data_IF_074456895467
#
_entry.id   IF_074456895467
#
_cell.length_a   1.000
_cell.length_b   1.000
_cell.length_c   1.000
_cell.angle_alpha   90.00
_cell.angle_beta   90.00
_cell.angle_gamma   90.00
#
_symmetry.space_group_name_H-M   'P 1'
#
loop_
_entity.id
_entity.type
_entity.pdbx_description
1 polymer ?
#
# COMPACT_ATOMS: atom_id res chain seq x y z
N UNK A 1 20.75 -22.04 20.99
CA UNK A 1 19.05 -22.07 20.75
C UNK A 1 18.76 -21.08 19.72
N UNK A 2 18.71 -21.73 18.53
CA UNK A 2 17.59 -21.27 17.02
C UNK A 2 16.66 -20.45 17.62
N UNK A 3 17.05 -19.10 17.41
CA UNK A 3 15.94 -17.94 17.46
C UNK A 3 14.89 -18.27 15.78
N UNK A 4 13.39 -18.51 15.97
CA UNK A 4 12.71 -18.40 15.26
C UNK A 4 11.69 -17.43 15.65
N UNK A 5 11.61 -16.59 14.43
CA UNK A 5 10.55 -15.56 14.05
C UNK A 5 9.56 -15.58 13.22
N UNK A 6 8.07 -15.55 14.08
CA UNK A 6 6.90 -16.04 12.87
C UNK A 6 6.13 -14.77 12.62
N UNK A 7 6.55 -14.04 13.13
CA UNK A 7 5.08 -12.62 13.17
C UNK A 7 5.77 -11.47 11.82
N UNK A 8 5.98 -12.74 10.49
CA UNK A 8 5.97 -11.69 9.53
C UNK A 8 5.01 -10.96 8.89
N UNK A 9 4.05 -11.21 9.55
CA UNK A 9 2.48 -9.85 9.47
C UNK A 9 2.71 -8.64 10.27
N UNK A 10 3.19 -9.06 10.97
CA UNK A 10 3.61 -7.51 11.57
C UNK A 10 5.04 -6.71 11.30
N UNK A 11 5.92 -7.32 11.14
CA UNK A 11 6.85 -6.80 10.28
C UNK A 11 8.15 -7.76 9.69
N UNK A 12 8.78 -7.52 8.84
CA UNK A 12 10.29 -8.35 8.38
C UNK A 12 11.17 -7.77 8.84
N UNK A 13 12.40 -8.94 9.15
CA UNK A 13 13.60 -8.05 8.84
C UNK A 13 14.30 -7.82 7.67
N UNK A 14 15.03 -6.91 7.79
CA UNK A 14 15.95 -6.10 6.48
C UNK A 14 16.62 -7.00 5.94
N UNK A 15 16.46 -7.20 4.57
CA UNK A 15 17.73 -8.11 3.44
C UNK A 15 19.10 -7.54 4.04
N UNK A 16 19.73 -7.94 3.83
CA UNK A 16 21.38 -8.01 3.90
C UNK A 16 21.67 -6.67 2.89
N UNK A 17 21.41 -7.09 1.76
CA UNK A 17 21.24 -6.19 0.47
C UNK A 17 20.68 -4.86 0.50
N UNK A 18 19.39 -4.68 1.30
CA UNK A 18 18.59 -3.27 1.78
C UNK A 18 20.05 -2.67 3.13
N UNK A 19 20.12 -3.23 4.05
CA UNK A 19 21.13 -2.69 4.82
C UNK A 19 22.40 -1.81 3.85
N UNK A 20 22.95 -2.69 3.33
CA UNK A 20 23.90 -2.15 2.42
C UNK A 20 23.72 -0.61 1.35
N UNK A 21 22.15 -0.74 0.63
CA UNK A 21 21.94 0.00 -0.19
C UNK A 21 21.24 1.41 0.86
N UNK A 22 21.57 1.65 1.87
CA UNK A 22 21.03 2.34 2.53
C UNK A 22 22.24 2.86 3.20
N UNK A 23 23.35 1.94 3.74
CA UNK A 23 24.18 2.33 4.32
C UNK A 23 25.61 3.27 3.65
N UNK A 24 25.15 2.97 2.10
CA UNK A 24 25.89 3.43 1.12
C UNK A 24 25.22 4.57 0.30
N UNK A 25 23.85 5.38 0.50
CA UNK A 25 23.06 6.29 0.41
C UNK A 25 23.67 6.98 1.67
N UNK A 26 23.49 7.17 2.76
CA UNK A 26 23.66 7.77 3.95
C UNK A 26 25.03 8.17 3.56
N UNK A 27 25.93 7.31 3.32
CA UNK A 27 27.42 8.00 3.59
C UNK A 27 28.12 8.61 2.10
N UNK A 28 27.45 8.39 0.97
CA UNK A 28 27.93 8.87 -0.10
C UNK A 28 26.86 9.99 -0.92
N UNK A 29 25.82 9.32 -0.79
CA UNK A 29 24.53 10.82 -1.11
C UNK A 29 23.70 11.30 -0.20
N UNK A 30 24.14 11.76 0.72
CA UNK A 30 23.72 12.73 2.00
C UNK A 30 22.90 13.87 2.00
N UNK A 31 23.17 14.52 0.49
CA UNK A 31 22.64 15.42 -0.07
C UNK A 31 20.64 16.03 0.14
N UNK A 32 20.69 17.06 0.00
CA UNK A 32 19.23 17.26 0.40
C UNK A 32 18.24 17.28 -1.23
N UNK A 33 17.44 16.62 -1.51
CA UNK A 33 17.71 16.61 -3.23
C UNK A 33 17.03 17.92 -3.63
N UNK A 34 16.01 18.83 -2.52
CA UNK A 34 15.89 19.97 -3.12
C UNK A 34 17.33 21.07 -3.37
N UNK A 35 18.19 20.59 -3.26
CA UNK A 35 19.47 21.81 -3.40
C UNK A 35 20.06 21.49 -4.60
N UNK A 36 20.24 22.72 -5.36
CA UNK A 36 20.47 23.04 -6.89
C UNK A 36 22.39 22.64 -7.17
N UNK A 37 22.95 22.34 -6.17
CA UNK A 37 24.23 22.30 -5.87
C UNK A 37 25.05 20.61 -6.25
N UNK A 38 26.02 20.28 -6.53
CA UNK A 38 26.54 18.43 -7.07
C UNK A 38 25.71 17.68 -6.12
N UNK A 39 25.78 17.54 -4.57
CA UNK A 39 25.36 16.87 -3.31
C UNK A 39 23.70 16.80 -3.62
N UNK A 40 22.89 17.86 -3.75
CA UNK A 40 21.52 17.35 -3.68
C UNK A 40 21.21 16.81 -5.23
N UNK A 41 21.94 17.31 -6.17
CA UNK A 41 21.50 16.57 -8.07
C UNK A 41 21.70 15.32 -7.49
N UNK A 42 22.86 15.09 -6.67
CA UNK A 42 23.28 13.03 -6.67
C UNK A 42 21.86 12.66 -6.01
N UNK A 43 22.00 13.40 -4.81
CA UNK A 43 20.59 12.37 -3.66
C UNK A 43 19.11 12.27 -4.55
N UNK A 44 19.05 13.80 -5.65
CA UNK A 44 18.24 13.66 -6.32
C UNK A 44 18.13 12.83 -7.52
N UNK A 45 19.15 11.76 -7.95
CA UNK A 45 19.14 10.79 -9.04
C UNK A 45 18.70 9.78 -8.24
N UNK A 46 19.42 9.54 -7.02
CA UNK A 46 18.72 8.14 -6.19
C UNK A 46 17.38 8.16 -6.23
N UNK A 47 16.80 8.97 -5.36
CA UNK A 47 15.25 9.43 -5.22
C UNK A 47 14.51 9.22 -6.80
N UNK A 48 14.70 9.80 -7.67
CA UNK A 48 13.69 9.56 -9.09
C UNK A 48 14.40 7.73 -9.82
N UNK A 49 15.61 7.55 -9.31
CA UNK A 49 15.70 6.23 -9.72
C UNK A 49 14.98 5.19 -8.87
N UNK A 50 14.90 5.16 -7.13
CA UNK A 50 14.05 4.62 -6.66
C UNK A 50 12.38 4.88 -6.97
N UNK A 51 12.04 5.70 -7.75
CA UNK A 51 10.54 6.34 -8.01
C UNK A 51 10.14 4.85 -9.16
N UNK A 52 10.96 5.65 -10.10
CA UNK A 52 11.29 4.88 -10.96
C UNK A 52 11.10 3.45 -10.95
N UNK A 53 12.12 2.88 -10.33
CA UNK A 53 12.27 1.29 -9.55
C UNK A 53 11.10 1.05 -9.23
N UNK A 54 9.95 1.10 -8.10
CA UNK A 54 8.92 0.90 -7.80
C UNK A 54 7.82 0.91 -8.65
N UNK A 55 7.52 2.37 -9.81
CA UNK A 55 6.77 2.51 -10.61
C UNK A 55 6.62 1.18 -11.55
N UNK A 56 8.04 0.67 -11.71
CA UNK A 56 8.04 -0.42 -13.20
C UNK A 56 7.54 -1.64 -12.58
N UNK A 57 7.86 -1.89 -11.33
CA UNK A 57 7.75 -3.11 -10.34
C UNK A 57 5.53 -3.29 -10.59
N UNK A 58 4.66 -2.05 -10.68
CA UNK A 58 3.88 -2.56 -10.31
C UNK A 58 2.87 -1.54 -11.86
N UNK A 59 3.81 -1.84 -12.65
CA UNK A 59 3.52 -1.05 -14.15
C UNK A 59 3.04 0.48 -14.31
N UNK A 60 3.30 0.80 -13.07
CA UNK A 60 2.90 2.32 -12.88
C UNK A 60 4.16 3.51 -13.49
N UNK A 61 3.49 4.72 -14.28
CA UNK A 61 4.34 5.83 -14.18
C UNK A 61 4.98 6.27 -12.61
N UNK A 62 6.04 6.98 -13.18
CA UNK A 62 7.11 7.32 -11.72
C UNK A 62 5.98 8.71 -11.14
N UNK A 63 5.41 9.01 -12.05
CA UNK A 63 4.22 10.68 -11.40
C UNK A 63 3.12 9.80 -10.72
N UNK A 64 2.83 8.85 -10.95
CA UNK A 64 1.85 7.69 -9.73
C UNK A 64 2.52 7.89 -8.35
N UNK A 65 3.50 7.31 -8.10
CA UNK A 65 4.11 7.33 -7.02
C UNK A 65 5.09 8.14 -6.09
N UNK A 66 4.05 8.25 -4.98
CA UNK A 66 4.24 9.43 -4.03
C UNK A 66 4.70 9.17 -2.68
N UNK A 67 5.94 8.91 -2.50
CA UNK A 67 6.28 8.72 -1.09
C UNK A 67 5.78 9.20 0.08
N UNK A 68 5.51 7.92 1.38
CA UNK A 68 4.73 8.64 2.33
C UNK A 68 5.69 8.07 3.80
N UNK A 69 6.07 8.49 4.59
CA UNK A 69 6.20 7.99 6.19
C UNK A 69 5.79 6.30 6.07
N UNK A 70 4.67 6.35 5.84
CA UNK A 70 4.21 4.05 5.79
C UNK A 70 2.79 4.04 5.40
N UNK A 71 2.26 2.99 5.11
CA UNK A 71 0.74 2.90 5.17
C UNK A 71 -0.29 3.41 5.41
N UNK A 72 0.06 4.07 7.17
CA UNK A 72 -1.42 4.71 7.66
C UNK A 72 -1.19 6.09 7.25
N UNK A 73 -0.16 7.00 7.35
CA UNK A 73 0.04 7.95 6.13
C UNK A 73 -0.82 7.95 4.91
N UNK A 74 -0.42 7.17 4.17
CA UNK A 74 -1.03 6.65 2.80
C UNK A 74 -2.25 6.75 2.69
N UNK A 75 -2.94 5.48 3.38
CA UNK A 75 -4.76 5.35 3.85
C UNK A 75 -5.12 7.04 4.58
N UNK A 76 -4.05 7.56 5.48
CA UNK A 76 -5.10 8.71 5.69
C UNK A 76 -5.29 9.86 4.90
N UNK A 77 -4.11 9.92 4.05
CA UNK A 77 -4.34 11.12 3.00
C UNK A 77 -5.07 11.04 1.89
N UNK A 78 -5.30 9.53 1.00
CA UNK A 78 -5.87 8.52 0.58
C UNK A 78 -7.47 9.26 0.95
N UNK A 79 -7.73 8.92 1.55
CA UNK A 79 -9.42 8.85 2.38
C UNK A 79 -9.87 10.00 2.69
N UNK A 80 -9.09 11.03 3.02
CA UNK A 80 -9.12 12.15 3.63
C UNK A 80 -9.06 13.35 2.42
N UNK A 81 -8.38 13.15 1.29
CA UNK A 81 -8.32 13.67 0.24
C UNK A 81 -9.85 13.44 -0.70
N UNK A 82 -10.25 12.69 -0.31
CA UNK A 82 -11.28 11.61 -1.41
C UNK A 82 -12.86 12.48 -1.05
N UNK A 83 -12.79 12.25 0.31
CA UNK A 83 -13.92 13.13 1.27
C UNK A 83 -13.89 14.67 0.99
N UNK A 84 -12.46 15.37 1.57
CA UNK A 84 -12.78 16.40 1.35
C UNK A 84 -12.37 17.29 -0.02
N UNK A 85 -11.79 17.16 -1.04
CA UNK A 85 -11.33 17.33 -1.89
C UNK A 85 -11.96 16.93 -3.23
N UNK A 86 -12.30 15.53 -3.47
CA UNK A 86 -12.72 15.12 -4.59
C UNK A 86 -14.40 14.85 -4.36
N UNK A 87 -14.99 15.45 -2.87
CA UNK A 87 -16.34 15.59 -2.73
C UNK A 87 -16.86 14.32 -2.75
N UNK A 88 -16.26 13.16 -2.13
CA UNK A 88 -17.10 11.49 -2.06
C UNK A 88 -17.68 12.01 -0.74
N UNK A 89 -18.93 11.27 -0.96
CA UNK A 89 -20.25 11.63 -0.26
C UNK A 89 -20.58 10.02 0.72
N UNK A 90 -19.71 9.18 0.25
CA UNK A 90 -20.12 7.13 0.78
C UNK A 90 -19.03 7.02 0.72
N UNK A 91 -18.29 6.54 1.56
CA UNK A 91 -17.12 5.12 2.09
C UNK A 91 -17.89 3.90 2.14
N UNK A 92 -17.21 2.75 1.11
CA UNK A 92 -18.16 1.26 0.63
C UNK A 92 -16.99 0.81 1.88
N UNK A 93 -16.73 -0.02 2.71
CA UNK A 93 -15.52 -1.16 3.15
C UNK A 93 -15.63 -1.73 3.99
N UNK A 94 -14.85 -2.38 4.58
CA UNK A 94 -15.37 -4.11 5.20
C UNK A 94 -15.12 -3.79 7.03
N UNK A 95 -15.69 -4.25 7.87
CA UNK A 95 -15.09 -4.54 9.23
C UNK A 95 -14.12 -5.39 9.66
N UNK A 96 -13.12 -6.04 8.95
CA UNK A 96 -11.88 -6.37 8.81
C UNK A 96 -10.78 -5.43 8.15
N UNK A 97 -10.45 -4.16 7.83
CA UNK A 97 -9.73 -3.20 7.40
C UNK A 97 -9.09 -3.25 8.57
N UNK A 98 -7.55 -2.79 8.38
CA UNK A 98 -6.18 -2.34 9.17
C UNK A 98 -7.31 -0.99 9.67
N UNK A 99 -6.74 -0.72 10.95
CA UNK A 99 -7.10 0.33 11.92
C UNK A 99 -6.92 1.81 11.27
N UNK A 100 -5.83 1.60 10.62
CA UNK A 100 -5.18 3.07 9.67
C UNK A 100 -6.67 3.23 8.57
N UNK A 101 -7.61 2.33 7.92
CA UNK A 101 -8.64 2.87 7.58
C UNK A 101 -9.52 2.66 8.54
N UNK A 102 -9.93 1.74 9.10
CA UNK A 102 -11.39 1.93 9.89
C UNK A 102 -11.42 3.24 10.72
N UNK A 103 -10.24 3.61 11.86
CA UNK A 103 -10.84 4.90 12.35
C UNK A 103 -10.18 6.45 11.43
N UNK A 104 -9.78 6.23 10.62
CA UNK A 104 -9.71 7.46 9.27
C UNK A 104 -11.16 7.17 8.97
N UNK A 105 -11.96 6.04 8.70
CA UNK A 105 -12.99 6.44 7.71
C UNK A 105 -14.28 6.93 9.35
N UNK A 106 -14.35 6.28 10.41
CA UNK A 106 -15.08 6.45 11.67
C UNK A 106 -14.84 8.15 11.78
N UNK A 107 -13.29 8.66 11.43
CA UNK A 107 -13.25 9.76 11.60
C UNK A 107 -14.20 10.51 10.52
N UNK A 108 -14.11 10.77 9.49
CA UNK A 108 -14.83 11.38 8.59
C UNK A 108 -15.86 11.35 8.22
N UNK A 109 -16.72 10.21 8.57
CA UNK A 109 -18.11 10.13 9.09
C UNK A 109 -18.76 10.65 9.66
N UNK A 110 -17.76 11.19 11.03
CA UNK A 110 -18.31 12.46 12.20
C UNK A 110 -17.35 13.97 11.48
N UNK A 111 -16.51 14.10 11.69
CA UNK A 111 -16.49 15.57 10.69
C UNK A 111 -16.85 15.80 9.70
N UNK A 112 -17.51 14.96 8.11
CA UNK A 112 -17.90 15.43 7.27
C UNK A 112 -19.43 15.45 6.92
N UNK A 113 -19.92 14.13 8.18
CA UNK A 113 -21.20 13.32 7.78
C UNK A 113 -21.01 12.63 6.31
N UNK A 114 -20.16 11.98 5.92
CA UNK A 114 -20.65 10.97 4.77
C UNK A 114 -21.06 9.40 5.19
N UNK A 115 -21.58 8.78 4.59
CA UNK A 115 -22.28 7.21 4.68
C UNK A 115 -21.14 6.41 4.51
N UNK A 116 -21.43 5.86 5.73
CA UNK A 116 -20.21 4.83 5.91
C UNK A 116 -20.90 3.12 5.60
N UNK A 117 -20.91 2.38 4.79
CA UNK A 117 -21.31 1.11 4.42
C UNK A 117 -20.37 0.20 4.56
N UNK A 118 -20.81 -0.95 5.62
CA UNK A 118 -19.79 -1.84 5.73
C UNK A 118 -20.14 -3.59 5.04
N UNK A 119 -19.62 -3.89 4.02
CA UNK A 119 -19.53 -4.68 3.11
C UNK A 119 -20.11 -6.02 4.19
N UNK A 120 -20.60 -7.06 3.43
CA UNK A 120 -20.99 -8.09 4.32
C UNK A 120 -20.07 -9.01 4.24
N UNK A 121 -19.60 -9.90 5.10
CA UNK A 121 -18.39 -11.07 5.10
C UNK A 121 -19.39 -12.07 4.96
N UNK A 122 -18.45 -13.19 4.25
CA UNK A 122 -18.96 -14.78 4.37
C UNK A 122 -18.17 -15.61 5.67
N UNK A 123 -18.69 -16.71 6.01
CA UNK A 123 -18.07 -17.51 7.40
C UNK A 123 -16.74 -17.58 6.69
N UNK A 124 -15.77 -17.60 5.88
CA UNK A 124 -14.30 -17.34 5.57
C UNK A 124 -13.58 -16.32 5.63
N UNK A 125 -14.61 -15.31 5.79
CA UNK A 125 -13.71 -14.28 5.97
C UNK A 125 -13.66 -13.14 4.55
N UNK A 126 -14.67 -14.02 3.28
CA UNK A 126 -14.10 -13.00 2.16
C UNK A 126 -15.74 -12.18 2.07
N UNK A 127 -15.43 -11.34 1.38
CA UNK A 127 -16.64 -10.15 1.47
C UNK A 127 -17.40 -10.80 0.32
N UNK A 128 -18.70 -10.24 0.54
CA UNK A 128 -20.15 -10.85 -0.26
C UNK A 128 -19.75 -9.63 -1.16
N UNK A 129 -20.12 -10.21 -2.96
CA UNK A 129 -19.95 -9.72 -4.18
C UNK A 129 -21.91 -9.09 -4.80
N UNK A 130 -22.27 -9.96 -3.64
CA UNK A 130 -24.01 -9.58 -3.78
C UNK A 130 -23.87 -8.66 -3.18
N UNK A 131 -23.51 -8.06 -2.10
CA UNK A 131 -23.86 -7.20 -1.17
C UNK A 131 -22.93 -6.04 -1.58
N UNK A 132 -21.51 -5.97 -2.23
CA UNK A 132 -21.78 -5.00 -2.69
C UNK A 132 -22.12 -4.34 -3.66
N UNK A 133 -22.59 -4.66 -4.99
CA UNK A 133 -23.16 -4.55 -5.60
C UNK A 133 -24.65 -3.84 -5.27
N UNK A 134 -25.45 -4.38 -4.40
CA UNK A 134 -26.55 -3.82 -3.71
C UNK A 134 -26.15 -2.35 -3.12
N UNK A 135 -24.81 -2.34 -2.07
CA UNK A 135 -24.38 -1.21 -1.70
C UNK A 135 -24.06 0.15 -3.10
N UNK A 136 -22.90 -0.55 -3.89
CA UNK A 136 -22.84 0.28 -5.25
C UNK A 136 -23.96 0.85 -6.38
N UNK A 137 -25.30 0.36 -5.90
CA UNK A 137 -26.33 0.31 -6.54
C UNK A 137 -26.65 2.11 -5.82
N UNK A 138 -26.81 2.17 -4.96
CA UNK A 138 -27.20 3.33 -4.35
C UNK A 138 -26.66 4.95 -4.64
N UNK A 139 -27.14 5.98 -4.91
CA UNK A 139 -26.67 7.01 -5.19
C UNK A 139 -26.06 7.76 -4.19
N UNK A 140 -24.66 8.60 -4.68
CA UNK A 140 -23.86 9.71 -4.27
C UNK A 140 -22.66 9.35 -5.04
N UNK A 141 -21.39 10.07 -4.50
CA UNK A 141 -20.23 9.69 -5.09
C UNK A 141 -19.62 9.03 -4.03
N UNK A 142 -18.74 7.55 -5.06
CA UNK A 142 -18.73 6.72 -3.63
C UNK A 142 -17.02 6.63 -3.99
N UNK A 143 -16.38 6.22 -3.15
CA UNK A 143 -15.44 4.97 -2.54
C UNK A 143 -14.90 3.92 -2.43
N UNK A 144 -15.01 2.63 -2.61
CA UNK A 144 -14.47 1.70 -1.94
C UNK A 144 -13.35 1.35 -1.87
N UNK A 145 -13.41 1.25 -0.17
CA UNK A 145 -12.01 0.66 -0.03
C UNK A 145 -11.79 -0.35 0.77
N UNK A 146 -10.93 -1.40 0.17
CA UNK A 146 -11.11 -2.80 0.46
C UNK A 146 -9.80 -3.08 0.30
N UNK A 147 -9.11 -3.46 1.74
CA UNK A 147 -7.71 -4.46 1.81
C UNK A 147 -7.57 -5.60 0.76
N UNK A 148 -6.65 -5.68 0.28
CA UNK A 148 -6.07 -6.79 -0.97
C UNK A 148 -6.10 -8.01 -0.07
N UNK A 149 -5.30 -8.28 1.20
CA UNK A 149 -5.04 -9.34 2.08
C UNK A 149 -4.84 -9.05 3.34
N UNK A 150 -5.77 -9.37 3.92
CA UNK A 150 -6.08 -9.11 5.05
C UNK A 150 -4.38 -9.42 5.81
N UNK A 151 -4.47 -8.72 7.35
CA UNK A 151 -3.40 -9.29 8.09
C UNK A 151 -3.87 -9.90 9.17
N UNK A 152 -4.83 -10.06 9.65
CA UNK A 152 -4.99 -11.23 10.87
C UNK A 152 -5.75 -12.77 9.91
N UNK A 153 -6.23 -12.97 9.01
CA UNK A 153 -7.17 -13.55 8.81
C UNK A 153 -6.43 -14.46 7.31
N UNK A 154 -5.59 -13.61 6.53
CA UNK A 154 -5.30 -14.00 5.58
C UNK A 154 -5.60 -14.26 4.49
N UNK A 155 -7.15 -13.47 4.48
CA UNK A 155 -8.32 -13.97 3.50
C UNK A 155 -7.45 -12.82 1.98
N UNK A 156 -7.52 -12.91 0.70
CA UNK A 156 -7.29 -12.58 -0.06
C UNK A 156 -8.75 -11.99 -1.21
N UNK A 157 -8.71 -10.62 -1.35
CA UNK A 157 -9.46 -10.07 -2.49
C UNK A 157 -9.15 -10.33 -3.53
N UNK A 158 -10.61 -10.60 -4.42
CA UNK A 158 -10.12 -10.48 -5.84
C UNK A 158 -10.30 -9.16 -6.10
N UNK A 159 -9.12 -8.79 -6.62
CA UNK A 159 -9.15 -7.16 -6.67
C UNK A 159 -9.90 -6.64 -7.87
N UNK A 160 -9.08 -7.73 -9.00
CA UNK A 160 -10.28 -7.54 -10.78
C UNK A 160 -11.39 -7.59 -10.59
N UNK A 161 -12.25 -8.39 -9.52
CA UNK A 161 -13.86 -8.47 -9.69
C UNK A 161 -14.34 -7.41 -8.70
N UNK A 162 -13.51 -6.66 -8.01
CA UNK A 162 -13.37 -5.42 -7.23
C UNK A 162 -13.79 -4.51 -7.67
N UNK A 163 -12.28 -3.98 -8.23
CA UNK A 163 -12.86 -2.79 -9.24
C UNK A 163 -13.35 -2.45 -10.43
N UNK A 164 -13.40 -3.63 -11.05
CA UNK A 164 -14.33 -3.49 -12.03
C UNK A 164 -15.85 -3.16 -12.02
N UNK A 165 -15.79 -3.67 -11.14
CA UNK A 165 -17.76 -3.76 -10.20
C UNK A 165 -18.02 -2.79 -9.58
N UNK A 166 -16.76 -2.01 -8.97
CA UNK A 166 -16.49 -0.73 -8.82
C UNK A 166 -17.10 0.61 -9.71
N UNK A 167 -15.74 0.38 -10.30
CA UNK A 167 -16.03 1.22 -12.05
C UNK A 167 -17.53 0.86 -13.05
N UNK A 168 -17.72 -0.25 -12.60
CA UNK A 168 -18.99 -0.39 -13.24
C UNK A 168 -20.53 0.86 -12.82
N UNK A 169 -20.39 1.21 -11.56
CA UNK A 169 -21.17 2.33 -10.91
C UNK A 169 -20.87 2.84 -11.01
N UNK A 170 -19.50 3.81 -11.51
CA UNK A 170 -18.94 5.04 -11.54
C UNK A 170 -18.16 5.17 -10.36
N UNK A 171 -17.73 4.06 -9.43
CA UNK A 171 -17.31 4.72 -8.07
C UNK A 171 -15.65 4.39 -8.06
N UNK A 172 -14.70 5.03 -7.12
CA UNK A 172 -13.40 5.26 -7.01
C UNK A 172 -13.09 4.13 -6.34
N UNK A 173 -11.83 2.88 -6.32
CA UNK A 173 -11.39 2.11 -5.78
C UNK A 173 -10.04 2.46 -5.22
N UNK A 174 -10.16 2.21 -3.44
CA UNK A 174 -8.52 2.28 -3.04
C UNK A 174 -8.42 0.91 -2.64
N UNK A 175 -7.06 0.42 -2.56
CA UNK A 175 -6.87 -0.27 -1.51
C UNK A 175 -5.79 -0.25 -0.74
N UNK A 176 -6.02 -0.77 0.46
CA UNK A 176 -4.90 -0.86 1.21
C UNK A 176 -4.28 -2.62 0.89
N UNK A 177 -2.56 -2.12 0.40
CA UNK A 177 -2.09 -3.95 0.30
C UNK A 177 -0.98 -3.77 0.78
N UNK A 178 -0.55 -3.07 1.89
CA UNK A 178 0.20 -3.28 2.84
C UNK A 178 0.50 -4.61 2.90
N UNK A 179 -0.11 -5.76 2.76
CA UNK A 179 0.40 -7.20 2.84
C UNK A 179 0.55 -7.82 1.85
N UNK A 180 0.19 -7.22 0.94
CA UNK A 180 0.59 -7.67 -0.69
C UNK A 180 1.67 -7.68 -1.63
N UNK A 181 1.84 -6.33 -1.74
CA UNK A 181 2.91 -5.42 -2.36
C UNK A 181 4.51 -6.08 -1.97
N UNK A 182 4.73 -6.30 -2.97
CA UNK A 182 6.12 -7.52 -3.04
C UNK A 182 6.05 -8.90 -2.32
N UNK A 183 4.62 -9.46 -2.91
CA UNK A 183 4.57 -10.79 -2.34
C UNK A 183 3.40 -11.45 -3.46
N UNK A 184 2.29 -10.42 -3.99
CA UNK A 184 1.76 -11.43 -5.33
C UNK A 184 1.85 -10.18 -6.23
N UNK A 185 1.96 -10.34 -7.43
CA UNK A 185 1.83 -9.45 -8.39
C UNK A 185 0.91 -8.20 -8.77
N UNK A 186 1.14 -7.39 -8.64
CA UNK A 186 0.11 -6.50 -8.85
C UNK A 186 0.37 -5.16 -10.22
N UNK A 187 -0.68 -5.34 -11.00
CA UNK A 187 -0.60 -4.64 -12.09
C UNK A 187 -1.43 -3.42 -12.22
N UNK A 188 -1.26 -2.26 -11.56
CA UNK A 188 -2.15 -1.10 -11.76
C UNK A 188 -2.86 -0.64 -13.06
N UNK A 189 -2.18 -0.93 -13.84
CA UNK A 189 -2.57 -0.39 -15.14
C UNK A 189 -4.03 -1.64 -15.81
N UNK A 190 -3.45 -2.84 -15.44
CA UNK A 190 -4.61 -3.87 -16.41
C UNK A 190 -5.34 -4.03 -15.36
N UNK A 191 -5.53 -3.81 -13.77
CA UNK A 191 -6.70 -3.94 -12.36
C UNK A 191 -7.64 -2.28 -13.07
N UNK A 192 -6.66 -1.09 -13.29
CA UNK A 192 -7.39 0.27 -13.58
C UNK A 192 -7.54 0.50 -12.04
N UNK A 193 -7.00 0.24 -11.21
CA UNK A 193 -7.24 0.82 -9.51
C UNK A 193 -6.83 2.37 -9.42
N UNK A 194 -7.42 3.01 -8.71
CA UNK A 194 -7.54 4.71 -8.61
C UNK A 194 -6.19 4.90 -7.57
N UNK A 195 -6.32 4.35 -6.24
CA UNK A 195 -5.55 4.31 -5.28
C UNK A 195 -5.12 3.27 -4.90
N UNK A 196 -3.68 2.73 -4.16
CA UNK A 196 -3.37 1.58 -3.23
C UNK A 196 -2.08 1.96 -2.46
N UNK A 197 -2.00 1.65 -1.11
CA UNK A 197 -0.89 1.56 -0.41
C UNK A 197 -0.09 0.52 0.14
N UNK A 198 1.63 1.18 0.30
CA UNK A 198 2.55 0.30 0.82
C UNK A 198 3.33 0.78 1.93
N UNK A 199 4.06 -0.39 2.83
CA UNK A 199 4.83 -0.10 3.64
C UNK A 199 5.89 -1.09 3.78
N UNK A 200 7.65 -0.49 3.48
CA UNK A 200 8.69 -0.99 3.17
C UNK A 200 8.85 -2.41 4.29
N UNK A 201 7.97 -1.68 5.27
CA UNK A 201 8.94 -3.03 6.14
C UNK A 201 7.93 -4.21 6.36
N UNK A 202 6.71 -4.59 5.46
CA UNK A 202 5.79 -6.13 5.10
C UNK A 202 6.69 -6.29 3.87
N UNK A 203 7.82 -6.08 3.35
CA UNK A 203 8.13 -6.62 2.58
C UNK A 203 9.79 -6.97 2.82
N UNK A 204 10.63 -6.70 3.76
CA UNK A 204 12.00 -6.52 4.02
C UNK A 204 13.02 -5.30 3.78
N UNK A 205 11.92 -3.89 3.58
CA UNK A 205 12.45 -2.78 3.85
C UNK A 205 12.22 -2.11 4.85
N UNK A 206 12.84 -0.60 5.21
CA UNK A 206 12.50 -0.07 6.49
C UNK A 206 11.49 0.20 6.98
N UNK A 207 11.49 0.38 8.27
CA UNK A 207 10.52 1.41 8.93
C UNK A 207 10.59 2.77 8.65
N UNK A 208 9.40 3.00 8.58
CA UNK A 208 9.07 4.88 8.57
C UNK A 208 9.42 4.96 7.42
N UNK A 209 9.63 4.75 6.23
CA UNK A 209 8.57 4.61 4.80
C UNK A 209 7.63 3.83 3.90
N UNK A 210 7.25 4.58 3.23
CA UNK A 210 6.01 3.68 2.46
C UNK A 210 5.69 4.72 1.12
N UNK A 211 4.70 4.07 0.19
CA UNK A 211 4.32 4.87 -0.92
C UNK A 211 2.87 4.46 -1.22
N UNK A 212 2.34 5.63 -1.46
CA UNK A 212 1.51 5.93 -2.27
C UNK A 212 0.81 5.55 -3.73
N UNK A 213 0.02 5.00 -4.23
CA UNK A 213 0.23 4.91 -6.07
C UNK A 213 -1.32 5.57 -6.21
N UNK A 214 -1.08 6.72 -6.67
CA UNK A 214 -2.48 7.94 -7.18
C UNK A 214 -2.32 7.86 -8.68
N UNK A 215 -3.34 7.30 -9.41
CA UNK A 215 -3.58 7.49 -10.52
C UNK A 215 -3.71 8.77 -11.51
N UNK A 216 -3.15 8.60 -12.55
CA UNK A 216 -2.78 10.36 -12.67
C UNK A 216 -4.11 11.59 -12.92
N UNK A 217 -3.90 12.41 -12.55
CA UNK A 217 -5.17 13.17 -12.18
C UNK A 217 -6.72 13.32 -11.52
N UNK A 218 -6.44 11.89 -10.64
CA UNK A 218 -7.26 11.78 -9.97
C UNK A 218 -7.60 13.11 -9.29
N UNK A 219 -7.30 14.20 -8.71
CA UNK A 219 -7.59 15.09 -8.46
C UNK A 219 -6.94 15.56 -6.50
N UNK A 220 -6.88 14.29 -6.03
CA UNK A 220 -6.16 14.35 -4.40
C UNK A 220 -5.59 15.54 -4.34
N UNK A 221 -5.62 16.52 -3.48
CA UNK A 221 -4.62 16.95 -2.71
C UNK A 221 -3.48 17.06 -1.32
N UNK A 222 -2.25 17.74 -1.30
CA UNK A 222 -2.01 17.01 -0.16
C UNK A 222 -1.95 17.25 1.06
N UNK A 223 -1.87 16.37 2.12
CA UNK A 223 -2.68 16.53 3.45
C UNK A 223 -1.65 17.02 4.06
N UNK A 224 -0.26 17.05 3.91
CA UNK A 224 0.88 18.25 4.49
C UNK A 224 1.29 18.95 3.60
N UNK A 225 1.06 20.62 4.19
CA UNK A 225 1.59 21.87 3.50
C UNK A 225 3.15 22.02 3.44
N UNK A 226 3.26 22.66 2.73
CA UNK A 226 4.98 23.00 3.01
C UNK A 226 5.70 23.07 1.39
N UNK A 227 6.78 22.30 1.36
CA UNK A 227 7.55 22.82 0.55
C UNK A 227 7.39 21.97 -0.59
N UNK A 228 7.59 21.96 -1.92
CA UNK A 228 7.04 21.24 -2.89
C UNK A 228 7.74 19.61 -3.44
N UNK A 229 8.01 19.21 -2.36
CA UNK A 229 8.39 17.73 -1.93
C UNK A 229 7.22 17.06 -2.85
N UNK A 230 7.74 15.64 -3.88
CA UNK A 230 6.76 14.79 -3.82
C UNK A 230 6.04 15.27 -4.64
N UNK A 231 6.55 16.19 -5.73
CA UNK A 231 5.68 17.10 -6.77
C UNK A 231 4.38 18.00 -5.98
N UNK A 232 4.21 18.27 -4.68
CA UNK A 232 3.18 19.30 -4.01
C UNK A 232 2.42 18.22 -3.43
N UNK A 233 2.61 16.94 -3.86
CA UNK A 233 1.53 16.08 -2.40
C UNK A 233 1.51 15.75 -1.10
N UNK A 234 3.62 15.84 -0.66
CA UNK A 234 3.60 15.39 0.47
C UNK A 234 4.76 16.52 0.52
N UNK A 235 4.63 17.41 1.02
CA UNK A 235 5.71 18.27 2.08
C UNK A 235 6.48 17.31 3.08
N UNK A 236 7.99 18.13 2.63
CA UNK A 236 9.17 17.67 3.77
C UNK A 236 9.95 16.66 3.15
N UNK A 237 11.17 17.27 3.87
CA UNK A 237 12.41 16.83 3.10
C UNK A 237 12.39 15.35 3.10
N UNK A 238 12.82 14.10 1.97
CA UNK A 238 12.60 13.11 1.97
C UNK A 238 13.70 11.97 2.25
N UNK A 239 13.04 11.10 2.55
CA UNK A 239 14.06 10.70 3.38
C UNK A 239 14.99 9.12 2.28
N UNK A 240 16.14 9.70 1.37
CA UNK A 240 16.72 9.11 0.50
C UNK A 240 17.37 7.87 0.30
N UNK A 241 17.82 7.97 1.91
CA UNK A 241 18.23 5.84 2.27
C UNK A 241 17.32 5.48 2.56
N UNK A 242 15.84 5.65 3.05
CA UNK A 242 15.18 4.98 3.58
C UNK A 242 14.01 4.41 1.83
N UNK A 243 13.94 5.52 1.24
CA UNK A 243 13.33 5.40 0.07
C UNK A 243 14.33 4.18 -0.75
N UNK A 244 15.44 4.75 -0.83
CA UNK A 244 15.93 3.35 -1.82
C UNK A 244 16.06 2.46 -1.09
N UNK A 245 16.35 2.25 0.29
CA UNK A 245 16.34 0.79 0.54
C UNK A 245 14.82 0.11 0.79
N UNK A 246 13.90 0.52 0.72
CA UNK A 246 12.39 0.06 0.07
C UNK A 246 12.38 -0.19 -1.57
N UNK A 247 12.94 0.53 -2.63
CA UNK A 247 13.41 0.11 -3.61
C UNK A 247 13.47 -1.00 -4.05
N UNK A 248 15.31 -1.13 -3.58
CA UNK A 248 15.79 -2.42 -2.99
C UNK A 248 15.20 -3.44 -2.58
N UNK A 249 14.06 -3.36 -1.66
CA UNK A 249 13.65 -4.05 -0.92
C UNK A 249 12.81 -4.82 -1.81
N UNK A 250 12.00 -3.76 -2.86
CA UNK A 250 10.55 -4.34 -3.37
C UNK A 250 11.07 -5.54 -4.70
N UNK A 251 12.64 -4.13 -5.13
CA UNK A 251 13.33 -4.45 -6.41
C UNK A 251 13.75 -6.33 -6.13
N UNK A 252 13.75 -7.19 -4.68
CA UNK A 252 14.60 -8.02 -4.63
C UNK A 252 13.30 -9.31 -4.53
N UNK A 253 12.12 -8.29 -4.09
CA UNK A 253 11.16 -9.42 -3.45
C UNK A 253 10.38 -10.10 -4.93
N UNK A 254 10.21 -8.92 -5.86
CA UNK A 254 9.37 -9.18 -7.05
C UNK A 254 10.61 -10.52 -7.89
N UNK A 255 11.55 -10.12 -7.78
CA UNK A 255 12.72 -11.17 -8.48
C UNK A 255 12.62 -12.22 -8.05
N UNK A 256 12.50 -12.41 -6.47
CA UNK A 256 12.58 -13.60 -6.16
C UNK A 256 10.87 -14.00 -5.88
N UNK A 257 9.64 -13.55 -6.04
CA UNK A 257 9.07 -13.90 -5.93
C UNK A 257 8.16 -15.11 -5.84
N UNK A 258 8.33 -15.87 -7.10
CA UNK A 258 7.77 -17.15 -7.73
C UNK A 258 8.77 -18.28 -6.40
N UNK A 259 9.78 -18.15 -5.77
CA UNK A 259 10.55 -19.10 -4.89
C UNK A 259 10.17 -19.07 -3.79
N UNK A 260 9.71 -17.76 -3.60
CA UNK A 260 9.46 -17.51 -2.20
C UNK A 260 8.11 -18.09 -2.15
N UNK A 261 6.79 -17.93 -2.98
CA UNK A 261 6.04 -18.05 -2.83
C UNK A 261 5.54 -19.66 -2.62
N UNK A 262 6.50 -20.39 -3.09
CA UNK A 262 6.60 -21.76 -3.57
C UNK A 262 6.94 -22.47 -2.01
N UNK A 263 8.00 -21.90 -1.65
CA UNK A 263 8.80 -22.00 -0.52
C UNK A 263 7.59 -21.83 0.90
N UNK A 264 7.09 -20.95 0.91
CA UNK A 264 5.81 -20.34 1.92
C UNK A 264 4.81 -21.15 1.93
N UNK A 265 4.55 -21.74 0.60
CA UNK A 265 3.32 -22.24 0.43
C UNK A 265 3.35 -23.69 0.75
N UNK A 266 4.85 -24.92 0.77
CA UNK A 266 5.04 -26.05 1.08
C UNK A 266 5.26 -25.96 3.26
N UNK A 267 5.97 -24.71 3.47
CA UNK A 267 5.75 -25.35 4.49
C UNK A 267 4.72 -24.56 5.93
N UNK A 268 3.88 -24.08 4.91
CA UNK A 268 2.52 -23.79 5.25
C UNK A 268 1.57 -25.14 4.93
N UNK A 269 1.72 -25.92 4.28
CA UNK A 269 0.60 -27.23 3.84
C UNK A 269 1.55 -28.00 5.10
N UNK A 270 2.90 -27.95 5.09
CA UNK A 270 3.52 -29.16 5.99
C UNK A 270 2.85 -28.48 7.80
N UNK A 271 3.07 -27.48 8.01
CA UNK A 271 2.60 -26.86 9.69
C UNK A 271 1.30 -27.52 9.06
N UNK A 272 0.23 -27.05 8.23
CA UNK A 272 -1.22 -27.59 8.92
C UNK A 272 -1.56 -29.10 8.92
N UNK A 273 -0.29 -29.80 8.36
CA UNK A 273 -0.34 -31.38 7.95
C UNK A 273 -0.10 -31.74 9.66
N UNK A 274 0.93 -30.94 10.14
CA UNK A 274 1.47 -31.65 11.41
C UNK A 274 0.26 -31.17 12.30
N UNK A 275 0.02 -29.68 12.62
CA UNK A 275 -1.13 -28.80 13.54
C UNK A 275 -2.10 -30.73 13.60
N UNK A 276 -2.89 -30.69 12.27
CA UNK A 276 -3.95 -31.55 12.28
C UNK A 276 -3.68 -33.00 12.70
N UNK A 277 -2.50 -33.77 12.28
CA UNK A 277 -2.10 -34.91 13.32
C UNK A 277 -2.17 -34.44 14.81
N UNK A 278 -1.96 -33.63 15.72
CA UNK A 278 -1.42 -33.26 16.61
C UNK A 278 -3.06 -33.34 17.43
N UNK A 279 -3.00 -32.30 16.57
CA UNK A 279 -4.98 -31.46 17.44
C UNK A 279 -6.02 -31.87 16.05
N UNK A 280 -6.37 -33.19 16.49
CA UNK A 280 -7.53 -33.63 15.55
C UNK A 280 -9.02 -33.28 15.55
#
# INVERSE_FOLDING_TARGET
>A
MRKIYLDNASTTALRPEVIQEMTRVLTEDFGNPSSTHSFGRSAKVVLESARKSIAKQLNATASEIIFTSCGTEANNWILRSAVKDLKVERIITSKIEHHAVLHTVEMLQREYGIAVDYIALKTNGDIDFTDLAELLSQEGKTLVSLMHVNNEIGTVLNLEKAVRMTHDYNALFHSDTVQSVGKTEIDVQHLGIDFLVASAHKFHGPKGVGFAYVKKNSGLQPLFYGGEQEKGFRAGTEAVHQIAGMAKALEISYLQLAEERTYISELKAYAVEQLLLAFP
#
